data_IF_430235462893
#
_entry.id   IF_430235462893
#
_cell.length_a   1.000
_cell.length_b   1.000
_cell.length_c   1.000
_cell.angle_alpha   90.00
_cell.angle_beta   90.00
_cell.angle_gamma   90.00
#
_symmetry.space_group_name_H-M   'P 1'
#
loop_
_entity.id
_entity.type
_entity.pdbx_description
1 polymer ?
#
# COMPACT_ATOMS: atom_id res chain seq x y z
N UNK A 1 14.87 22.01 -20.82
CA UNK A 1 14.22 23.34 -20.02
C UNK A 1 12.90 23.14 -19.10
N UNK A 2 13.37 22.66 -18.03
CA UNK A 2 12.59 22.28 -16.58
C UNK A 2 12.14 22.93 -16.25
N UNK A 3 10.65 22.82 -15.87
CA UNK A 3 9.86 23.75 -15.50
C UNK A 3 9.41 22.81 -14.03
N UNK A 4 9.90 23.08 -12.48
CA UNK A 4 9.66 22.82 -11.43
C UNK A 4 8.21 23.40 -10.84
N UNK A 5 7.24 22.63 -11.29
CA UNK A 5 6.04 23.59 -10.55
C UNK A 5 6.08 22.78 -8.64
N UNK A 6 6.28 23.76 -8.20
CA UNK A 6 5.64 23.46 -6.56
C UNK A 6 4.32 23.61 -6.17
N UNK A 7 3.38 22.29 -5.90
CA UNK A 7 2.53 22.38 -5.09
C UNK A 7 1.98 23.13 -3.80
N UNK A 8 2.09 24.34 -4.24
CA UNK A 8 1.81 25.37 -2.74
C UNK A 8 0.11 24.74 -2.46
N UNK A 9 0.25 24.61 -1.24
CA UNK A 9 -1.21 24.88 -0.45
C UNK A 9 -1.79 25.38 -0.50
N UNK A 10 -3.12 25.71 -0.78
CA UNK A 10 -4.13 27.31 -0.77
C UNK A 10 -4.83 26.52 0.65
N UNK A 11 -4.86 27.51 1.05
CA UNK A 11 -5.41 28.16 2.55
C UNK A 11 -6.76 28.58 2.10
N UNK A 12 -7.56 27.56 2.75
CA UNK A 12 -9.15 28.19 3.33
C UNK A 12 -10.36 28.33 2.23
N UNK A 13 -10.60 27.10 1.88
CA UNK A 13 -12.57 27.21 1.46
C UNK A 13 -12.94 25.73 1.44
N UNK A 14 -14.79 25.95 2.40
CA UNK A 14 -14.94 24.71 2.52
C UNK A 14 -14.88 23.62 1.50
N UNK A 15 -13.86 22.34 1.42
CA UNK A 15 -13.71 20.81 0.74
C UNK A 15 -15.30 20.56 -0.11
N UNK A 16 -15.27 21.69 -1.00
CA UNK A 16 -16.08 20.68 -2.41
C UNK A 16 -15.24 19.37 -3.08
N UNK A 17 -16.22 18.29 -2.68
CA UNK A 17 -16.05 17.45 -3.15
C UNK A 17 -15.29 17.40 -4.56
N UNK A 18 -14.53 16.41 -5.27
CA UNK A 18 -14.38 16.98 -6.54
C UNK A 18 -15.73 16.68 -7.61
N UNK A 19 -16.26 16.87 -8.53
CA UNK A 19 -17.24 16.44 -9.22
C UNK A 19 -16.70 15.17 -9.63
N UNK A 20 -17.47 14.33 -10.21
CA UNK A 20 -17.15 12.97 -10.62
C UNK A 20 -17.20 13.02 -12.08
N UNK A 21 -15.67 13.04 -12.60
CA UNK A 21 -15.34 12.68 -13.99
C UNK A 21 -16.28 12.28 -15.54
N UNK A 22 -16.80 13.35 -16.04
CA UNK A 22 -17.06 12.46 -16.96
C UNK A 22 -15.94 11.80 -18.06
N UNK A 23 -17.09 10.52 -18.76
CA UNK A 23 -16.13 9.49 -19.41
C UNK A 23 -15.03 9.73 -20.06
N UNK A 24 -14.67 11.15 -20.82
CA UNK A 24 -13.48 11.75 -21.39
C UNK A 24 -12.57 12.65 -20.17
N UNK A 25 -12.79 12.86 -19.20
CA UNK A 25 -12.13 12.89 -18.00
C UNK A 25 -11.32 11.48 -17.21
N UNK A 26 -11.48 10.16 -18.07
CA UNK A 26 -11.07 9.14 -17.47
C UNK A 26 -9.80 8.70 -17.84
N UNK A 27 -9.22 8.89 -18.92
CA UNK A 27 -8.53 8.64 -19.41
C UNK A 27 -6.91 9.56 -18.82
N UNK A 28 -7.34 10.14 -17.81
CA UNK A 28 -6.12 11.02 -17.33
C UNK A 28 -6.25 10.82 -15.97
N UNK A 29 -7.02 9.83 -15.30
CA UNK A 29 -6.99 9.93 -13.93
C UNK A 29 -7.28 8.31 -13.56
N UNK A 30 -5.98 8.07 -13.83
CA UNK A 30 -5.83 6.73 -13.07
C UNK A 30 -4.77 7.00 -11.57
N UNK A 31 -5.60 6.59 -10.78
CA UNK A 31 -5.19 6.93 -9.46
C UNK A 31 -4.26 5.35 -9.23
N UNK A 32 -2.77 6.03 -8.64
CA UNK A 32 -2.06 4.96 -8.60
C UNK A 32 -0.94 4.94 -9.84
N UNK A 33 0.50 5.05 -9.24
CA UNK A 33 1.48 5.36 -10.03
C UNK A 33 2.31 3.87 -9.82
N UNK A 34 2.73 3.61 -10.49
CA UNK A 34 3.43 2.27 -10.76
C UNK A 34 5.38 2.02 -10.87
N UNK A 35 6.13 1.69 -10.30
CA UNK A 35 7.14 0.81 -10.02
C UNK A 35 7.38 -0.27 -10.32
N UNK A 36 8.05 -0.77 -11.58
CA UNK A 36 7.94 -1.63 -11.99
C UNK A 36 6.86 -2.49 -12.37
N UNK A 37 6.73 -4.07 -11.72
CA UNK A 37 5.44 -4.49 -11.62
C UNK A 37 4.71 -3.89 -10.38
N UNK A 38 5.33 -3.64 -9.53
CA UNK A 38 4.33 -2.42 -8.02
C UNK A 38 3.92 -1.33 -8.57
N UNK A 39 2.77 -0.96 -7.60
CA UNK A 39 2.16 0.00 -7.56
C UNK A 39 1.81 0.96 -6.19
N UNK A 40 1.41 1.57 -6.17
CA UNK A 40 1.32 2.77 -5.14
C UNK A 40 0.12 3.97 -5.17
N UNK A 41 -0.62 3.90 -4.43
CA UNK A 41 -1.99 5.08 -4.01
C UNK A 41 -1.82 5.42 -3.00
N UNK A 42 -2.09 6.86 -2.97
CA UNK A 42 -1.89 7.43 -1.99
C UNK A 42 -2.98 8.95 -1.82
N UNK A 43 -3.63 9.37 -0.90
CA UNK A 43 -4.77 10.33 -0.05
C UNK A 43 -4.28 11.05 0.81
N UNK A 44 -5.15 12.05 1.35
CA UNK A 44 -5.11 12.45 2.80
C UNK A 44 -5.55 11.25 3.94
N UNK A 45 -6.39 10.25 3.41
CA UNK A 45 -6.98 9.72 4.34
C UNK A 45 -6.43 7.79 4.16
N UNK A 46 -6.10 7.63 2.74
CA UNK A 46 -5.73 6.22 2.60
C UNK A 46 -4.39 6.32 2.09
N UNK A 47 -3.72 5.32 1.97
CA UNK A 47 -2.24 4.63 1.40
C UNK A 47 -2.17 3.32 1.20
N UNK A 48 -1.19 3.09 -0.09
CA UNK A 48 -1.59 1.46 -0.33
C UNK A 48 -0.31 1.22 -1.65
N UNK A 49 -0.15 -0.18 -1.81
CA UNK A 49 0.70 -0.43 -2.49
C UNK A 49 0.02 -1.94 -3.14
N UNK A 50 0.44 -2.52 -3.84
CA UNK A 50 0.34 -3.62 -4.76
C UNK A 50 1.64 -4.05 -5.36
N UNK A 51 2.20 -5.36 -4.95
CA UNK A 51 2.85 -6.18 -5.83
C UNK A 51 2.60 -6.83 -7.01
N UNK A 52 3.11 -6.83 -8.02
CA UNK A 52 2.43 -7.21 -9.24
C UNK A 52 3.61 -8.21 -9.14
N UNK A 53 3.01 -9.62 -9.61
CA UNK A 53 3.42 -11.02 -9.75
C UNK A 53 4.65 -11.24 -10.73
N UNK A 54 6.15 -10.63 -10.64
CA UNK A 54 6.51 -10.85 -12.19
C UNK A 54 6.58 -12.09 -12.94
N UNK A 55 6.48 -13.25 -12.19
CA UNK A 55 6.51 -14.60 -13.00
C UNK A 55 5.66 -14.29 -14.32
N UNK A 56 4.56 -13.53 -14.15
CA UNK A 56 3.43 -13.31 -15.37
C UNK A 56 4.16 -12.79 -16.61
N UNK A 57 5.24 -11.66 -16.34
CA UNK A 57 5.80 -11.21 -17.50
C UNK A 57 6.28 -12.23 -18.66
N UNK A 58 6.44 -13.26 -18.61
CA UNK A 58 7.11 -14.53 -19.20
C UNK A 58 5.81 -15.08 -20.07
N UNK A 59 4.69 -14.98 -19.72
CA UNK A 59 3.61 -15.48 -20.35
C UNK A 59 3.02 -14.53 -21.39
N UNK A 60 2.79 -14.60 -22.80
CA UNK A 60 1.75 -14.20 -23.59
C UNK A 60 0.73 -13.66 -22.92
N UNK A 61 0.25 -12.23 -23.27
CA UNK A 61 -0.59 -11.53 -22.47
C UNK A 61 -0.47 -11.19 -20.68
N UNK A 62 0.54 -11.53 -20.57
CA UNK A 62 1.15 -11.00 -19.00
C UNK A 62 1.48 -9.60 -18.87
N UNK A 63 0.78 -9.07 -17.63
CA UNK A 63 1.01 -7.57 -17.56
C UNK A 63 0.59 -7.55 -15.86
N UNK A 64 1.95 -7.61 -15.00
CA UNK A 64 1.34 -8.19 -13.46
C UNK A 64 1.36 -6.08 -13.14
N UNK A 65 2.12 -5.86 -13.61
CA UNK A 65 2.18 -3.74 -13.54
C UNK A 65 0.88 -3.35 -13.54
N UNK A 66 -0.03 -3.96 -14.89
CA UNK A 66 -1.40 -3.21 -15.07
C UNK A 66 -2.49 -4.03 -13.54
N UNK A 67 -2.23 -5.40 -13.89
CA UNK A 67 -3.00 -6.06 -12.34
C UNK A 67 -2.83 -4.92 -11.07
N UNK A 68 -1.84 -4.80 -10.85
CA UNK A 68 -0.78 -4.15 -9.21
C UNK A 68 -1.92 -2.49 -9.24
N UNK A 69 -2.07 -1.95 -10.79
CA UNK A 69 -2.12 -0.55 -10.93
C UNK A 69 -3.57 -0.69 -10.68
N UNK A 70 -4.48 -1.64 -11.61
CA UNK A 70 -5.68 -1.80 -11.21
C UNK A 70 -6.54 -2.01 -10.34
N UNK A 71 -5.92 -2.85 -9.22
CA UNK A 71 -6.22 -3.39 -8.00
C UNK A 71 -6.76 -1.95 -7.56
N UNK A 72 -5.64 -1.23 -7.29
CA UNK A 72 -5.47 0.13 -6.57
C UNK A 72 -6.12 0.92 -7.07
N UNK A 73 -6.27 1.48 -8.06
CA UNK A 73 -7.46 2.47 -8.68
C UNK A 73 -8.52 2.24 -8.39
N UNK A 74 -9.05 1.04 -8.77
CA UNK A 74 -10.64 0.49 -8.44
C UNK A 74 -11.09 0.23 -6.69
N UNK A 75 -9.86 0.40 -6.07
CA UNK A 75 -9.99 0.38 -4.57
C UNK A 75 -10.14 1.56 -3.91
N UNK A 76 -9.38 2.70 -4.59
CA UNK A 76 -9.41 4.12 -4.47
C UNK A 76 -11.00 4.37 -4.44
N UNK A 77 -10.93 4.32 -5.58
CA UNK A 77 -12.82 4.67 -6.24
C UNK A 77 -14.00 4.33 -5.19
N UNK A 78 -13.67 3.20 -4.72
CA UNK A 78 -14.98 1.98 -4.34
C UNK A 78 -14.86 3.11 -2.46
N UNK A 79 -13.37 2.98 -2.36
CA UNK A 79 -13.02 3.67 -1.16
C UNK A 79 -13.70 5.37 -0.89
N UNK A 80 -13.64 5.55 -1.96
CA UNK A 80 -14.39 7.09 -1.86
C UNK A 80 -15.71 7.20 -1.75
N UNK A 81 -15.99 6.36 -2.88
CA UNK A 81 -17.75 5.96 -2.62
C UNK A 81 -18.24 6.22 -1.36
N UNK A 82 -17.86 4.71 -0.70
CA UNK A 82 -18.05 4.11 0.38
C UNK A 82 -18.19 5.88 1.32
N UNK A 83 -16.84 6.36 1.59
CA UNK A 83 -16.84 7.39 2.56
C UNK A 83 -18.10 8.84 1.97
N UNK A 84 -17.76 9.00 0.58
CA UNK A 84 -19.24 9.77 0.43
C UNK A 84 -20.53 9.29 0.94
N UNK A 85 -20.92 8.10 1.03
CA UNK A 85 -22.29 7.73 1.28
C UNK A 85 -22.54 7.81 2.81
N UNK A 86 -21.20 7.12 3.38
CA UNK A 86 -21.04 7.57 5.03
C UNK A 86 -21.39 8.86 5.48
N UNK A 87 -20.94 10.13 4.59
CA UNK A 87 -20.56 11.13 5.21
C UNK A 87 -22.58 11.43 5.11
N UNK A 88 -22.88 11.39 3.55
CA UNK A 88 -24.51 11.44 2.89
C UNK A 88 -25.47 11.07 3.66
N UNK A 89 -25.19 9.92 4.70
CA UNK A 89 -26.81 9.50 5.71
C UNK A 89 -26.93 10.11 6.85
N UNK A 90 -28.02 11.23 6.49
CA UNK A 90 -28.37 11.86 7.65
C UNK A 90 -28.77 10.46 8.54
N UNK A 91 -28.55 11.32 9.87
CA UNK A 91 -29.32 10.16 11.53
C UNK A 91 -30.04 8.55 11.52
N UNK A 92 -30.60 8.89 10.68
CA UNK A 92 -31.72 7.85 10.59
C UNK A 92 -31.95 6.25 10.30
N UNK A 93 -30.63 5.63 9.17
CA UNK A 93 -30.52 4.53 8.70
C UNK A 93 -29.08 4.31 9.08
N UNK A 94 -29.47 2.95 9.99
CA UNK A 94 -28.31 1.97 9.95
C UNK A 94 -26.76 2.10 9.29
N UNK A 95 -25.91 2.52 10.45
CA UNK A 95 -24.40 3.82 9.90
C UNK A 95 -24.20 2.78 8.52
N UNK A 96 -23.91 3.58 7.58
CA UNK A 96 -22.86 2.99 6.57
C UNK A 96 -21.85 3.38 6.40
N UNK A 97 -21.60 1.63 6.74
CA UNK A 97 -20.14 0.98 7.42
C UNK A 97 -18.93 1.10 6.29
N UNK A 98 -17.95 1.76 6.75
CA UNK A 98 -16.93 1.75 5.85
C UNK A 98 -15.60 0.00 5.98
N UNK A 99 -15.95 -0.09 5.49
CA UNK A 99 -15.58 -1.72 5.28
C UNK A 99 -14.04 -1.59 4.20
N UNK A 100 -12.79 -1.48 4.14
CA UNK A 100 -11.80 -1.45 2.82
C UNK A 100 -11.57 -3.30 2.24
N UNK A 101 -12.00 -4.05 3.64
CA UNK A 101 -11.92 -5.42 2.60
C UNK A 101 -13.24 -5.47 1.45
N UNK A 102 -14.43 -4.80 1.69
CA UNK A 102 -15.55 -4.79 0.99
C UNK A 102 -15.60 -4.19 -0.18
N UNK A 103 -14.49 -2.68 -0.56
CA UNK A 103 -14.02 -1.82 -1.38
C UNK A 103 -12.58 -2.61 -1.57
N UNK A 104 -12.16 -3.76 -1.71
CA UNK A 104 -11.07 -4.14 -2.30
C UNK A 104 -11.58 -5.77 -3.16
N UNK A 105 -12.77 -6.18 -2.85
CA UNK A 105 -13.87 -6.75 -2.81
C UNK A 105 -14.32 -6.72 -4.47
N UNK A 106 -14.84 -5.57 -4.63
CA UNK A 106 -14.93 -4.91 -5.71
C UNK A 106 -14.50 -4.27 -6.64
N UNK A 107 -13.05 -3.89 -6.32
CA UNK A 107 -11.83 -3.39 -6.93
C UNK A 107 -11.65 -4.97 -7.52
N UNK A 108 -11.58 -5.79 -7.16
CA UNK A 108 -10.64 -7.26 -7.49
C UNK A 108 -11.66 -7.58 -8.53
N UNK A 109 -13.02 -7.35 -8.32
CA UNK A 109 -14.01 -8.22 -9.07
C UNK A 109 -14.09 -7.47 -10.59
N UNK A 110 -14.17 -6.01 -10.11
CA UNK A 110 -14.16 -5.33 -11.84
C UNK A 110 -12.54 -5.20 -12.38
N UNK A 111 -11.64 -5.31 -11.63
CA UNK A 111 -10.22 -5.49 -12.06
C UNK A 111 -10.30 -7.04 -13.01
N UNK A 112 -10.45 -8.01 -12.27
CA UNK A 112 -11.05 -9.38 -13.42
C UNK A 112 -11.94 -8.99 -14.62
N UNK A 113 -12.95 -8.89 -14.17
CA UNK A 113 -13.86 -8.57 -15.59
C UNK A 113 -13.30 -7.65 -16.15
N UNK A 114 -12.53 -6.58 -16.13
CA UNK A 114 -11.91 -5.73 -17.38
C UNK A 114 -10.40 -6.79 -18.10
N UNK A 115 -10.00 -7.39 -16.78
CA UNK A 115 -8.36 -8.19 -17.76
C UNK A 115 -9.11 -9.22 -18.27
N UNK A 116 -10.28 -10.06 -17.99
CA UNK A 116 -10.74 -10.83 -18.83
C UNK A 116 -11.12 -10.15 -20.17
N UNK A 117 -12.01 -9.43 -20.36
CA UNK A 117 -12.28 -8.64 -21.44
C UNK A 117 -10.94 -8.40 -22.78
N UNK A 118 -10.00 -7.90 -22.27
CA UNK A 118 -8.79 -7.56 -22.77
C UNK A 118 -7.96 -9.18 -23.14
N UNK A 119 -8.23 -9.96 -22.48
CA UNK A 119 -7.22 -11.42 -22.24
C UNK A 119 -6.06 -11.03 -21.58
N UNK A 120 -5.94 -10.36 -20.58
CA UNK A 120 -4.92 -9.64 -19.78
C UNK A 120 -4.72 -11.18 -18.58
N UNK A 121 -3.49 -11.53 -18.39
CA UNK A 121 -3.18 -11.98 -17.29
C UNK A 121 -2.47 -11.99 -16.69
N UNK A 122 -2.51 -11.85 -14.98
CA UNK A 122 -1.83 -11.23 -14.44
C UNK A 122 -2.51 -11.89 -12.86
N UNK A 123 -1.65 -11.52 -11.63
CA UNK A 123 -2.13 -11.41 -10.21
C UNK A 123 -0.94 -10.64 -9.17
N UNK A 124 -1.49 -9.67 -8.26
CA UNK A 124 -1.24 -9.30 -7.04
C UNK A 124 -1.61 -9.24 -6.41
N UNK A 125 -0.51 -8.99 -5.06
CA UNK A 125 -0.71 -8.55 -3.65
C UNK A 125 -1.44 -7.16 -3.60
N UNK A 126 -2.32 -7.24 -2.21
CA UNK A 126 -3.14 -5.72 -1.94
C UNK A 126 -2.41 -5.69 -1.02
N UNK A 127 -2.23 -4.22 0.12
CA UNK A 127 -1.94 -4.10 1.35
C UNK A 127 -2.28 -2.43 1.62
N UNK A 128 -3.32 -1.89 2.21
CA UNK A 128 -3.84 -0.58 2.18
C UNK A 128 -3.63 -0.28 3.85
N UNK A 129 -3.88 1.18 4.27
CA UNK A 129 -4.44 1.42 5.20
C UNK A 129 -5.03 2.62 4.91
N UNK A 130 -6.27 2.74 5.49
CA UNK A 130 -7.38 3.43 5.45
C UNK A 130 -7.35 4.31 7.07
N UNK A 131 -7.32 5.50 6.80
CA UNK A 131 -7.69 6.20 8.19
C UNK A 131 -9.42 7.05 7.98
N UNK A 132 -9.63 6.29 9.03
CA UNK A 132 -11.51 6.23 9.69
C UNK A 132 -11.75 7.65 10.67
N UNK A 133 -12.25 8.69 10.33
CA UNK A 133 -12.25 9.43 11.56
C UNK A 133 -13.06 9.01 13.01
N UNK A 134 -12.49 9.58 14.31
CA UNK A 134 -12.01 10.17 14.29
C UNK A 134 -10.41 9.79 14.44
N UNK A 135 -9.83 8.75 14.65
CA UNK A 135 -8.68 8.40 14.53
C UNK A 135 -8.52 6.66 14.68
N UNK A 136 -9.17 5.75 13.79
CA UNK A 136 -9.56 4.70 13.68
C UNK A 136 -8.50 4.08 12.05
N UNK A 137 -7.16 3.71 12.38
CA UNK A 137 -6.79 3.12 11.10
C UNK A 137 -7.54 1.84 11.03
N UNK A 138 -7.78 1.30 10.01
CA UNK A 138 -7.71 -0.03 9.13
C UNK A 138 -6.47 -0.47 8.05
N UNK A 139 -6.61 -1.50 8.64
CA UNK A 139 -4.73 -2.07 7.98
C UNK A 139 -5.23 -3.10 7.32
N UNK A 140 -5.33 -3.42 5.30
CA UNK A 140 -6.08 -4.47 5.00
C UNK A 140 -4.77 -5.36 4.43
N UNK A 141 -4.36 -6.46 4.14
CA UNK A 141 -3.90 -7.01 3.55
C UNK A 141 -3.93 -8.70 3.12
N UNK A 142 -3.54 -8.33 1.91
CA UNK A 142 -3.53 -9.84 0.73
C UNK A 142 -2.58 -9.83 0.24
N UNK A 143 -1.61 -11.03 0.60
CA UNK A 143 -0.27 -11.72 0.17
C UNK A 143 1.07 -10.72 1.21
N UNK A 144 2.29 -10.53 0.55
CA UNK A 144 3.45 -10.67 1.68
C UNK A 144 3.97 -8.73 2.12
N UNK A 145 2.98 -8.22 0.86
CA UNK A 145 3.35 -6.51 1.32
C UNK A 145 2.73 -6.41 2.43
N UNK A 146 3.38 -5.36 3.28
CA UNK A 146 3.02 -5.17 5.01
C UNK A 146 2.88 -3.63 5.01
N UNK A 147 2.01 -3.36 6.05
CA UNK A 147 1.75 -1.80 6.67
C UNK A 147 2.00 -2.14 8.22
N UNK A 148 2.60 -1.14 8.59
CA UNK A 148 3.10 -0.80 10.06
C UNK A 148 2.83 0.53 10.62
N UNK A 149 2.34 0.52 11.91
CA UNK A 149 2.02 1.87 12.64
C UNK A 149 3.46 1.85 13.18
N UNK A 150 4.19 2.97 13.48
CA UNK A 150 5.42 3.04 14.15
C UNK A 150 4.92 4.43 14.82
N UNK A 151 5.15 3.97 16.53
CA UNK A 151 4.44 4.91 17.34
C UNK A 151 5.97 5.92 18.35
N UNK A 152 6.51 6.23 17.33
CA UNK A 152 7.67 7.76 18.12
C UNK A 152 7.48 7.33 19.72
N UNK A 153 6.52 7.94 20.21
CA UNK A 153 6.91 7.87 21.98
C UNK A 153 6.94 6.14 22.56
N UNK A 154 7.01 5.08 22.10
CA UNK A 154 7.29 4.24 22.04
C UNK A 154 8.77 3.60 21.58
N UNK A 155 9.03 4.07 20.81
CA UNK A 155 10.11 3.47 20.13
C UNK A 155 9.81 2.30 19.19
N UNK A 156 8.88 1.87 19.06
CA UNK A 156 8.51 0.38 18.18
C UNK A 156 6.80 0.76 17.76
N UNK A 157 6.94 -0.47 16.56
CA UNK A 157 5.44 -0.58 15.81
C UNK A 157 4.72 -1.34 16.95
N UNK A 158 3.76 -0.45 17.05
CA UNK A 158 2.56 -0.91 17.75
C UNK A 158 1.20 -2.07 17.12
N UNK A 159 1.30 -1.87 15.64
CA UNK A 159 0.42 -2.46 15.19
C UNK A 159 1.47 -2.95 13.41
N UNK A 160 1.11 -4.16 13.07
CA UNK A 160 1.26 -4.32 11.32
C UNK A 160 0.48 -5.27 10.92
N UNK A 161 0.17 -5.82 10.03
CA UNK A 161 0.14 -7.02 9.27
C UNK A 161 0.70 -7.96 8.77
N UNK A 162 0.13 -9.35 8.92
CA UNK A 162 0.98 -10.80 8.67
C UNK A 162 1.11 -10.93 7.38
N UNK A 163 2.52 -11.45 6.87
CA UNK A 163 2.68 -11.63 5.42
C UNK A 163 1.57 -13.22 5.53
N UNK A 164 1.76 -13.94 3.91
CA UNK A 164 0.01 -14.31 3.90
C UNK A 164 1.31 -15.12 2.75
N UNK A 165 1.69 -16.57 2.60
CA UNK A 165 2.22 -16.77 1.81
C UNK A 165 1.74 -18.45 1.70
N UNK A 166 1.44 -19.26 0.53
CA UNK A 166 0.95 -19.95 0.14
C UNK A 166 2.27 -21.11 0.47
N UNK A 167 3.71 -20.82 -0.06
CA UNK A 167 4.61 -21.32 0.36
C UNK A 167 6.10 -20.70 0.35
N UNK A 168 7.59 -20.50 0.26
CA UNK A 168 8.28 -19.45 0.42
C UNK A 168 8.20 -19.14 -0.96
N UNK A 169 8.54 -17.63 -0.70
CA UNK A 169 8.19 -16.71 -1.88
C UNK A 169 7.30 -16.95 -2.97
N UNK A 170 6.12 -17.60 -2.63
CA UNK A 170 5.09 -17.52 -3.78
C UNK A 170 3.89 -16.89 -2.22
N UNK A 171 3.34 -15.13 -2.21
CA UNK A 171 2.24 -15.10 -1.73
C UNK A 171 0.59 -15.80 -1.75
N UNK A 172 0.46 -15.15 -0.96
CA UNK A 172 -1.54 -15.26 -1.57
C UNK A 172 -1.51 -13.82 -2.58
N UNK A 173 -2.25 -13.91 -3.61
CA UNK A 173 -2.52 -13.65 -4.69
C UNK A 173 -3.87 -13.29 -4.70
N UNK A 174 -4.15 -12.02 -5.52
CA UNK A 174 -5.09 -11.77 -6.33
C UNK A 174 -5.40 -11.66 -8.18
N UNK A 175 -5.91 -12.68 -8.54
CA UNK A 175 -6.10 -12.06 -10.09
C UNK A 175 -5.93 -13.90 -10.98
N UNK A 176 -5.89 -13.51 -12.23
CA UNK A 176 -5.75 -15.10 -12.88
C UNK A 176 -5.30 -16.55 -12.33
N UNK A 177 -6.55 -17.10 -12.23
CA UNK A 177 -6.20 -18.42 -11.94
C UNK A 177 -5.95 -18.88 -10.22
N UNK A 178 -5.72 -17.25 -9.81
CA UNK A 178 -5.43 -17.65 -8.62
C UNK A 178 -7.03 -17.90 -7.83
N UNK A 179 -6.74 -19.14 -6.41
CA UNK A 179 -7.74 -19.49 -5.47
C UNK A 179 -8.12 -18.28 -4.57
N UNK A 180 -7.26 -17.24 -4.26
CA UNK A 180 -7.43 -16.41 -3.75
C UNK A 180 -8.76 -15.54 -3.46
N UNK A 181 -9.32 -15.03 -2.88
CA UNK A 181 -10.28 -13.52 -3.08
C UNK A 181 -10.14 -12.57 -2.05
N UNK A 182 -10.37 -11.33 -1.61
CA UNK A 182 -10.09 -10.17 -0.65
C UNK A 182 -11.20 -10.70 0.36
N UNK A 183 -12.26 -11.24 0.19
CA UNK A 183 -12.87 -12.02 1.09
C UNK A 183 -12.81 -13.49 1.89
N UNK A 184 -11.70 -14.12 0.91
CA UNK A 184 -11.43 -15.30 1.23
C UNK A 184 -10.11 -15.50 2.38
N UNK A 185 -8.93 -14.74 2.24
CA UNK A 185 -7.95 -14.69 2.82
C UNK A 185 -7.35 -13.25 3.16
N UNK A 186 -8.64 -12.12 2.89
CA UNK A 186 -7.99 -10.60 3.15
C UNK A 186 -7.95 -10.75 5.18
N UNK A 187 -7.00 -10.07 5.42
CA UNK A 187 -7.20 -9.25 6.84
C UNK A 187 -7.03 -8.26 7.04
N UNK A 188 -7.64 -7.86 8.25
CA UNK A 188 -7.72 -6.40 8.33
C UNK A 188 -7.67 -6.32 10.11
N UNK A 189 -6.40 -5.53 10.18
CA UNK A 189 -6.16 -4.85 11.48
C UNK A 189 -6.57 -3.64 11.84
N UNK A 190 -7.59 -3.21 12.96
CA UNK A 190 -7.64 -2.51 13.72
C UNK A 190 -7.06 -1.43 14.41
N UNK A 191 -6.35 -0.22 14.32
CA UNK A 191 -5.76 0.45 14.93
C UNK A 191 -6.12 2.25 15.61
N UNK A 192 -6.41 2.27 17.02
CA UNK A 192 -5.83 3.57 17.20
C UNK A 192 -5.20 4.50 17.24
N UNK A 193 -5.32 5.53 16.52
CA UNK A 193 -4.19 6.29 15.97
C UNK A 193 -3.78 7.53 16.94
N UNK A 194 -2.47 8.12 17.40
CA UNK A 194 -2.27 9.24 17.88
C UNK A 194 -1.91 10.35 17.11
N UNK A 195 -1.29 11.69 17.16
CA UNK A 195 -0.44 12.40 16.69
C UNK A 195 0.51 12.24 16.85
N UNK A 196 1.50 12.27 16.08
CA UNK A 196 2.58 11.68 15.33
C UNK A 196 2.52 10.33 15.16
N UNK A 197 1.83 9.39 15.10
CA UNK A 197 1.92 7.77 14.85
C UNK A 197 2.98 8.10 13.26
N UNK A 198 3.23 7.34 12.82
CA UNK A 198 3.98 6.97 11.41
C UNK A 198 3.25 5.49 10.78
N UNK A 199 2.94 5.81 9.68
CA UNK A 199 1.73 4.52 9.03
C UNK A 199 3.26 4.36 8.12
N UNK A 200 3.32 2.94 7.60
CA UNK A 200 4.44 2.86 6.29
C UNK A 200 3.87 1.63 6.20
N UNK A 201 3.72 1.82 4.85
CA UNK A 201 2.66 0.68 3.70
C UNK A 201 3.83 0.36 2.50
N UNK A 202 4.37 -0.80 2.47
CA UNK A 202 5.62 -1.62 1.83
C UNK A 202 5.06 -2.76 1.18
N UNK A 203 6.13 -2.79 -0.21
CA UNK A 203 6.20 -4.31 -1.21
C UNK A 203 7.17 -4.97 -0.25
N UNK A 204 7.06 -6.72 -0.89
CA UNK A 204 8.15 -6.85 0.29
C UNK A 204 9.15 -7.18 0.30
N UNK A 205 9.97 -6.29 -0.77
CA UNK A 205 11.07 -5.43 -1.57
C UNK A 205 11.69 -4.36 -0.27
N UNK A 206 11.27 -4.15 0.39
CA UNK A 206 11.82 -3.33 1.99
C UNK A 206 12.15 -4.53 2.81
N UNK A 207 10.97 -5.52 3.26
CA UNK A 207 10.95 -6.30 4.35
C UNK A 207 12.49 -7.75 4.27
N UNK A 208 12.07 -7.81 2.46
CA UNK A 208 13.44 -8.79 2.28
C UNK A 208 14.36 -8.66 2.43
N UNK A 209 14.81 -6.96 2.43
CA UNK A 209 16.11 -6.55 2.14
C UNK A 209 16.72 -5.65 3.92
N UNK A 210 15.28 -5.01 4.44
CA UNK A 210 15.86 -4.47 5.73
C UNK A 210 15.39 -5.74 7.10
N UNK A 211 16.05 -5.68 8.17
CA UNK A 211 15.17 -5.91 9.34
C UNK A 211 14.38 -5.20 9.71
N UNK A 212 13.38 -5.39 10.52
CA UNK A 212 12.71 -4.87 11.36
C UNK A 212 13.29 -3.66 12.29
N UNK A 213 14.05 -4.51 12.97
CA UNK A 213 14.84 -3.29 13.89
C UNK A 213 15.94 -2.25 13.68
N UNK A 214 16.40 -2.40 12.17
CA UNK A 214 16.76 -1.89 11.31
C UNK A 214 15.66 -0.44 10.43
N UNK A 215 14.87 -0.74 10.56
CA UNK A 215 13.45 0.16 9.90
C UNK A 215 13.13 1.12 11.44
N UNK A 216 12.98 0.16 12.35
CA UNK A 216 12.47 0.89 13.69
C UNK A 216 13.73 2.17 13.75
N UNK A 217 15.22 1.76 13.94
CA UNK A 217 16.31 2.54 14.43
C UNK A 217 15.82 3.43 13.12
N UNK A 218 15.57 3.56 11.66
CA UNK A 218 15.77 4.73 11.10
C UNK A 218 14.51 5.43 11.09
N UNK A 219 13.55 5.25 11.84
CA UNK A 219 12.28 5.68 12.20
C UNK A 219 12.64 6.56 13.94
N UNK A 220 13.24 5.76 14.54
CA UNK A 220 13.30 6.67 15.84
C UNK A 220 14.23 7.66 15.50
N UNK A 221 15.37 7.78 14.71
CA UNK A 221 16.46 8.62 14.53
C UNK A 221 15.58 9.54 13.60
N UNK A 222 15.12 9.80 12.59
CA UNK A 222 13.65 10.23 11.73
C UNK A 222 12.97 11.12 12.68
N UNK A 223 12.33 10.96 13.57
CA UNK A 223 11.51 11.39 14.73
C UNK A 223 12.25 12.09 15.41
N UNK A 224 13.44 12.00 16.00
CA UNK A 224 14.20 12.96 16.51
C UNK A 224 14.74 14.02 16.27
N UNK A 225 14.94 13.98 15.07
CA UNK A 225 15.71 14.75 13.81
C UNK A 225 14.71 15.97 13.69
N UNK A 226 13.22 15.44 13.70
CA UNK A 226 12.91 16.41 13.46
C UNK A 226 11.87 16.69 11.89
N UNK A 227 13.02 15.81 11.07
CA UNK A 227 12.66 16.26 9.44
C UNK A 227 11.37 16.40 9.07
N UNK A 228 10.85 17.35 8.84
CA UNK A 228 9.41 17.63 8.15
C UNK A 228 9.30 17.63 6.92
N UNK A 229 10.27 16.83 6.52
CA UNK A 229 9.88 17.04 4.95
C UNK A 229 10.42 15.74 4.02
N UNK A 230 9.91 14.79 4.54
CA UNK A 230 9.49 13.28 3.76
C UNK A 230 10.35 12.41 2.94
N UNK A 231 11.70 13.00 3.70
CA UNK A 231 12.97 11.55 2.81
C UNK A 231 13.21 10.73 3.47
N UNK A 232 12.24 10.29 4.25
CA UNK A 232 12.16 8.75 5.47
C UNK A 232 11.68 7.67 3.97
N UNK A 233 10.87 7.81 3.26
CA UNK A 233 10.62 6.84 2.34
C UNK A 233 11.76 6.52 1.50
N UNK A 234 12.47 7.39 1.16
CA UNK A 234 13.49 7.76 0.54
C UNK A 234 15.24 6.65 0.77
N UNK A 235 15.05 7.22 2.27
CA UNK A 235 15.96 6.60 3.13
C UNK A 235 16.02 5.10 3.00
N UNK A 236 14.75 4.32 3.20
CA UNK A 236 14.64 3.19 3.28
C UNK A 236 14.75 2.64 2.00
N UNK A 237 14.11 3.36 0.94
CA UNK A 237 14.23 2.61 -0.43
C UNK A 237 15.60 2.66 -0.53
N UNK A 238 16.43 3.43 -0.99
CA UNK A 238 17.68 3.55 -0.63
C UNK A 238 18.66 2.59 -0.29
N UNK A 239 18.34 2.38 1.36
CA UNK A 239 19.07 1.29 2.19
C UNK A 239 18.52 0.05 1.49
N UNK A 240 17.17 -0.28 1.07
CA UNK A 240 16.80 -1.53 0.82
C UNK A 240 17.79 -2.11 -1.00
N UNK A 241 17.68 -1.13 -1.28
CA UNK A 241 18.46 -1.29 -2.74
C UNK A 241 19.85 -1.93 -2.85
N UNK A 242 20.44 -0.66 -1.84
CA UNK A 242 21.76 -1.64 -1.43
C UNK A 242 22.00 -2.89 -0.75
N UNK A 243 21.29 -3.22 -0.19
CA UNK A 243 21.17 -4.49 -0.08
C UNK A 243 20.92 -5.39 -0.89
N UNK A 244 19.86 -4.87 -1.75
CA UNK A 244 19.26 -5.87 -2.95
C UNK A 244 20.25 -5.84 -3.69
N UNK A 245 20.85 -4.91 -4.32
CA UNK A 245 21.96 -5.11 -5.03
C UNK A 245 23.77 -5.88 -4.50
N UNK A 246 23.63 -6.23 -2.98
CA UNK A 246 25.07 -7.11 -2.55
C UNK A 246 24.64 -8.46 -2.99
N UNK A 247 25.51 -9.32 -3.42
CA UNK A 247 24.92 -10.64 -3.50
C UNK A 247 25.46 -11.21 -2.65
N UNK A 248 25.80 -10.79 -1.44
CA UNK A 248 26.88 -11.65 -0.50
C UNK A 248 26.39 -10.95 0.68
N UNK A 249 25.78 -9.98 0.69
CA UNK A 249 25.11 -9.35 1.70
C UNK A 249 23.89 -10.36 2.58
N UNK A 250 24.08 -10.04 3.87
CA UNK A 250 22.96 -10.33 4.68
C UNK A 250 21.87 -9.77 4.62
N UNK A 251 20.82 -10.98 4.55
CA UNK A 251 19.46 -10.23 4.42
C UNK A 251 18.20 -11.41 5.19
N UNK A 252 17.03 -10.37 5.26
CA UNK A 252 16.00 -11.27 5.70
C UNK A 252 15.49 -12.69 4.67
N UNK A 253 15.79 -12.30 3.64
CA UNK A 253 15.12 -13.23 2.69
C UNK A 253 16.07 -14.39 2.62
N UNK A 254 17.13 -14.11 2.55
CA UNK A 254 18.22 -15.07 2.60
C UNK A 254 18.13 -15.38 3.86
N UNK A 255 17.82 -15.13 4.93
CA UNK A 255 17.96 -15.84 6.46
C UNK A 255 16.42 -17.22 6.05
N UNK A 256 15.71 -16.38 6.06
CA UNK A 256 14.10 -17.13 5.42
C UNK A 256 14.53 -18.46 4.67
N UNK A 257 15.12 -18.27 3.18
CA UNK A 257 15.11 -18.77 2.35
C UNK A 257 16.60 -20.31 3.02
N UNK A 258 17.28 -20.18 4.01
CA UNK A 258 18.14 -20.60 4.37
C UNK A 258 17.00 -22.18 5.40
N UNK A 259 16.28 -21.05 6.16
CA UNK A 259 15.43 -22.07 6.58
C UNK A 259 14.80 -22.90 6.38
N UNK A 260 14.08 -22.84 5.00
CA UNK A 260 13.68 -23.62 4.18
C UNK A 260 14.07 -24.30 3.24
N UNK A 261 15.95 -24.70 3.59
CA UNK A 261 16.62 -25.19 2.76
C UNK A 261 17.70 -24.61 1.93
N UNK A 262 16.92 -23.84 0.96
CA UNK A 262 17.18 -23.05 0.00
C UNK A 262 18.91 -22.15 0.11
N UNK A 263 20.06 -22.61 -0.55
CA UNK A 263 21.16 -21.95 -0.91
C UNK A 263 20.87 -20.53 -1.48
N UNK A 264 20.59 -19.92 -1.02
CA UNK A 264 20.21 -18.33 -1.68
C UNK A 264 21.12 -17.65 -0.83
N UNK A 265 22.08 -16.19 -1.51
CA UNK A 265 22.72 -15.69 -0.75
C UNK A 265 22.19 -14.15 -1.29
N UNK A 266 22.44 -13.16 -0.34
CA UNK A 266 22.34 -12.29 -0.88
C UNK A 266 21.21 -11.43 -0.28
N UNK A 267 20.52 -10.15 -1.12
CA UNK A 267 19.71 -9.79 -0.88
C UNK A 267 18.75 -9.69 -2.34
N UNK A 268 17.20 -9.72 -2.09
CA UNK A 268 16.38 -9.76 -2.69
C UNK A 268 16.30 -9.01 -4.06
N UNK A 269 16.61 -9.00 -5.26
CA UNK A 269 16.34 -8.49 -5.93
C UNK A 269 15.17 -8.06 -6.69
N UNK A 270 14.55 -7.37 -6.10
CA UNK A 270 12.96 -6.85 -6.59
C UNK A 270 12.89 -5.43 -6.95
N UNK A 271 11.04 -5.02 -6.88
CA UNK A 271 10.65 -3.29 -6.83
C UNK A 271 10.68 -3.03 -5.64
N UNK A 272 10.65 -2.16 -5.40
CA UNK A 272 10.84 -1.88 -3.62
C UNK A 272 10.06 -0.43 -4.17
N UNK A 273 8.58 -0.51 -3.13
CA UNK A 273 7.57 0.83 -3.31
C UNK A 273 7.38 0.61 -1.50
N UNK A 274 7.58 2.06 -1.09
CA UNK A 274 7.14 2.34 0.06
C UNK A 274 6.42 3.93 -0.14
N UNK A 275 5.75 3.81 1.45
CA UNK A 275 4.85 5.18 1.52
C UNK A 275 5.06 5.40 2.84
N UNK A 276 5.48 6.22 3.29
CA UNK A 276 5.66 6.92 4.70
C UNK A 276 4.37 8.06 4.78
N UNK A 277 3.84 7.92 6.21
CA UNK A 277 2.52 8.68 6.46
C UNK A 277 2.73 9.29 7.83
N UNK A 278 2.12 10.61 8.18
CA UNK A 278 2.69 10.69 9.58
C UNK A 278 1.34 10.97 9.70
N UNK A 279 0.72 10.71 10.81
CA UNK A 279 -0.94 11.10 11.29
C UNK A 279 -0.68 12.61 12.25
N UNK A 280 -1.41 13.36 11.60
CA UNK A 280 -1.48 15.01 11.69
C UNK A 280 -3.07 15.05 12.72
N UNK A 281 -3.27 16.11 13.60
CA UNK A 281 -4.36 16.76 13.84
C UNK A 281 -4.42 17.69 13.02
N UNK A 282 -5.75 17.69 12.40
CA UNK A 282 -6.15 18.73 11.76
C UNK A 282 -6.63 19.86 12.32
N UNK A 283 -6.05 20.86 12.26
CA UNK A 283 -6.23 22.20 12.65
C UNK A 283 -7.68 22.94 12.26
N UNK A 284 -8.33 23.23 13.19
CA UNK A 284 -9.53 23.71 12.23
C UNK A 284 -11.30 23.30 12.69
N UNK A 285 -11.34 21.99 12.76
CA UNK A 285 -12.31 20.92 13.02
C UNK A 285 -12.78 21.00 14.67
N UNK A 286 -13.79 21.68 15.31
CA UNK A 286 -14.12 21.73 16.40
C UNK A 286 -15.34 21.26 16.85
#
# INVERSE_FOLDING_TARGET
MRNNDTCKADNGAGVSLPTIPTVDDAVGYFRGVTNGDDAIVFSSYYIGVADGVGAWNTRPQGHAALWSRLILHFWALETEQQVLRANSSSSDNEGSFISPLSALQASYETTTALTKSYSIVGTTTACLALLIPPATLLLTNVGDSQAFVFRPSEGKFIARTEEQWHWFDCPRQLGTNSPDTPVGVGQVVEVQMEEGDVVIVATDGLMDNLWEAEVVQDLTGWAEEGDAEGHMAERLVERAKKVAGDPWGLSPYMERAVEQGLGIEGGKWDDISVIVARCQRREGVE
#
